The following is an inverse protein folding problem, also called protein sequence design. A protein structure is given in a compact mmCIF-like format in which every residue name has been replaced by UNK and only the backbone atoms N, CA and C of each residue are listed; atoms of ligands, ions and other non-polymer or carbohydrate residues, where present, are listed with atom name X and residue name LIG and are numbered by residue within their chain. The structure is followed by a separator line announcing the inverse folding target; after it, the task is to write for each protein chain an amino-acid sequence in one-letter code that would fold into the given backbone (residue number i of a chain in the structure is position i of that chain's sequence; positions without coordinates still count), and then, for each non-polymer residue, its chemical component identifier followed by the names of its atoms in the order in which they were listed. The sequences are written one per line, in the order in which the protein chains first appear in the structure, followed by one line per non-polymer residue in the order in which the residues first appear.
data_IF_170459815361
#
_entry.id   IF_170459815361
#
_cell.length_a   1.000
_cell.length_b   1.000
_cell.length_c   1.000
_cell.angle_alpha   90.00
_cell.angle_beta   90.00
_cell.angle_gamma   90.00
#
_symmetry.space_group_name_H-M   'P 1'
#
loop_
_entity.id
_entity.type
_entity.pdbx_description
1 polymer ?
#
# COMPACT_ATOMS: atom_id res chain seq x y z
N UNK A 1 13.95 29.67 -20.97
CA UNK A 1 14.00 30.12 -19.92
C UNK A 1 14.65 31.27 -19.31
N UNK A 2 14.15 32.02 -19.05
CA UNK A 2 14.97 33.24 -18.51
C UNK A 2 15.39 33.33 -17.23
N UNK A 3 16.46 34.25 -16.76
CA UNK A 3 16.78 34.39 -15.29
C UNK A 3 15.83 34.39 -14.41
N UNK A 4 14.83 34.91 -14.99
CA UNK A 4 13.32 35.99 -14.32
C UNK A 4 13.04 34.78 -13.75
N UNK A 5 12.75 33.75 -14.66
CA UNK A 5 11.33 32.41 -14.90
C UNK A 5 12.62 31.19 -13.35
N UNK A 6 13.80 31.57 -13.87
CA UNK A 6 14.70 30.26 -13.25
C UNK A 6 14.35 30.86 -11.57
N UNK A 7 14.61 32.64 -11.13
CA UNK A 7 14.57 32.79 -10.14
C UNK A 7 12.80 32.78 -9.41
N UNK A 8 11.79 32.88 -10.37
CA UNK A 8 10.48 32.53 -9.81
C UNK A 8 10.06 31.01 -9.54
N UNK A 9 11.05 30.42 -9.85
CA UNK A 9 10.50 28.68 -9.93
C UNK A 9 11.45 28.19 -8.57
N UNK A 10 12.80 28.78 -8.61
CA UNK A 10 13.65 28.64 -7.17
C UNK A 10 12.85 29.19 -6.31
N UNK A 11 12.22 30.24 -6.22
CA UNK A 11 11.43 31.24 -4.88
C UNK A 11 9.65 29.91 -5.19
N UNK A 12 9.34 29.59 -6.08
CA UNK A 12 8.15 28.47 -6.17
C UNK A 12 8.30 27.39 -5.11
N UNK A 13 9.70 26.64 -5.54
CA UNK A 13 9.70 25.60 -4.90
C UNK A 13 10.39 25.86 -3.40
N UNK A 14 9.09 25.57 -2.85
CA UNK A 14 9.00 25.51 -1.11
C UNK A 14 10.00 24.67 -0.75
N UNK A 15 10.82 25.14 0.69
CA UNK A 15 11.85 24.34 1.22
C UNK A 15 10.81 22.84 1.92
N UNK A 16 10.98 21.81 1.56
CA UNK A 16 10.54 21.16 1.83
C UNK A 16 9.90 20.76 3.22
N UNK A 17 10.98 21.05 4.13
CA UNK A 17 11.22 21.07 5.56
C UNK A 17 9.90 22.24 6.00
N UNK A 18 9.54 23.18 5.68
CA UNK A 18 8.56 23.97 5.42
C UNK A 18 7.30 23.44 5.45
N UNK A 19 7.16 23.00 4.30
CA UNK A 19 5.71 22.07 3.35
C UNK A 19 5.11 21.14 4.50
N UNK A 20 6.29 19.96 4.86
CA UNK A 20 6.26 19.12 5.82
C UNK A 20 5.72 20.08 7.30
N UNK A 21 5.94 20.96 7.64
CA UNK A 21 5.78 21.82 8.97
C UNK A 21 4.22 21.88 8.94
N UNK A 22 3.89 22.38 7.82
CA UNK A 22 2.42 23.35 7.36
C UNK A 22 1.53 22.29 6.98
N UNK A 23 1.74 20.82 6.61
CA UNK A 23 1.45 19.58 6.80
C UNK A 23 1.04 19.36 7.80
N UNK A 24 1.92 18.78 8.89
CA UNK A 24 1.45 18.40 10.14
C UNK A 24 1.26 19.31 11.12
N UNK A 25 1.35 20.44 11.12
CA UNK A 25 0.13 21.69 11.80
C UNK A 25 -0.95 21.37 11.21
N UNK A 26 -1.58 21.08 10.17
CA UNK A 26 -2.96 21.02 9.39
C UNK A 26 -3.53 20.15 10.02
N UNK A 27 -2.53 18.93 9.22
CA UNK A 27 -3.05 17.53 9.66
C UNK A 27 -3.06 16.77 10.97
N UNK A 28 -2.04 16.69 11.33
CA UNK A 28 -1.27 16.20 11.95
C UNK A 28 -0.67 16.93 13.66
N UNK A 29 -1.48 18.31 14.06
CA UNK A 29 -0.93 18.22 14.92
C UNK A 29 0.13 17.84 16.28
N UNK A 30 -0.98 16.72 16.09
CA UNK A 30 -0.48 15.69 17.14
C UNK A 30 1.00 14.78 17.33
N UNK A 31 1.16 14.84 16.04
CA UNK A 31 2.55 13.76 15.23
C UNK A 31 3.46 13.47 16.44
N UNK A 32 3.65 14.80 17.00
CA UNK A 32 4.72 14.05 18.16
C UNK A 32 4.77 13.82 19.65
N UNK A 33 3.63 14.09 19.88
CA UNK A 33 3.20 13.64 21.09
C UNK A 33 2.83 12.04 20.78
N UNK A 34 2.48 12.23 19.74
CA UNK A 34 1.82 10.94 19.04
C UNK A 34 3.08 9.75 19.32
N UNK A 35 4.52 10.16 18.80
CA UNK A 35 5.55 9.60 19.12
C UNK A 35 5.94 8.97 20.23
N UNK A 36 6.13 10.69 21.08
CA UNK A 36 6.74 10.84 22.14
C UNK A 36 5.64 9.76 23.56
N UNK A 37 3.99 9.23 22.80
CA UNK A 37 3.79 7.90 23.69
C UNK A 37 3.79 6.40 22.89
N UNK A 38 4.41 6.20 22.14
CA UNK A 38 5.06 4.95 21.37
C UNK A 38 5.85 4.20 22.25
N UNK A 39 5.70 3.21 22.88
CA UNK A 39 6.01 2.24 24.19
C UNK A 39 7.44 2.09 23.39
N UNK A 40 8.46 2.22 24.50
CA UNK A 40 9.68 2.34 24.15
C UNK A 40 10.16 0.72 24.79
N UNK A 41 10.73 0.04 23.61
CA UNK A 41 11.00 -1.66 23.72
C UNK A 41 12.37 -1.45 24.96
N UNK A 42 12.84 -0.71 24.97
CA UNK A 42 14.47 -0.65 25.99
C UNK A 42 13.57 -0.45 27.10
N UNK A 43 15.10 -1.34 28.00
CA UNK A 43 14.91 -0.89 29.22
C UNK A 43 15.39 0.52 29.98
N UNK A 44 14.49 1.00 31.17
CA UNK A 44 14.62 2.22 30.80
C UNK A 44 15.34 2.81 31.81
N UNK A 45 16.79 2.26 32.67
CA UNK A 45 17.67 2.39 32.53
C UNK A 45 18.68 2.61 31.29
N UNK A 46 18.34 2.75 29.92
CA UNK A 46 19.14 2.85 29.17
C UNK A 46 18.53 3.89 28.23
N UNK A 47 17.65 4.60 28.78
CA UNK A 47 16.87 5.14 27.76
C UNK A 47 17.34 6.78 27.65
N UNK A 48 18.59 7.08 27.29
CA UNK A 48 18.74 8.19 27.18
C UNK A 48 17.96 9.12 26.18
N UNK A 49 17.58 8.74 24.84
CA UNK A 49 16.41 9.13 23.74
C UNK A 49 15.54 8.73 24.52
N UNK A 50 14.32 9.72 24.48
CA UNK A 50 12.91 9.35 24.16
C UNK A 50 12.49 9.30 22.64
N UNK A 51 11.12 8.36 22.70
CA UNK A 51 10.36 7.45 21.45
C UNK A 51 10.07 8.60 20.22
N UNK A 52 10.13 9.78 20.79
CA UNK A 52 9.81 10.63 19.84
C UNK A 52 11.08 11.12 19.05
N UNK A 53 12.07 11.64 19.67
CA UNK A 53 13.60 11.59 19.17
C UNK A 53 13.92 10.71 18.73
N UNK A 54 13.52 9.40 18.91
CA UNK A 54 14.18 7.91 17.84
C UNK A 54 13.34 7.73 16.93
N UNK A 55 12.06 8.32 16.56
CA UNK A 55 11.31 8.79 15.59
C UNK A 55 11.10 9.54 14.89
N UNK A 56 11.51 10.56 15.35
CA UNK A 56 12.43 11.69 14.32
C UNK A 56 13.52 11.54 13.51
N UNK A 57 14.47 10.84 13.91
CA UNK A 57 15.34 10.43 13.03
C UNK A 57 15.28 9.76 11.52
N UNK A 58 14.59 8.65 11.44
CA UNK A 58 14.46 7.88 10.60
C UNK A 58 13.07 8.40 9.52
N UNK A 59 12.37 9.53 10.20
CA UNK A 59 11.13 10.37 9.41
C UNK A 59 11.91 11.76 9.03
N UNK A 60 12.94 12.05 9.53
CA UNK A 60 13.53 13.31 8.81
C UNK A 60 14.92 12.86 8.09
N UNK A 61 15.36 11.45 8.34
CA UNK A 61 16.40 10.60 6.81
C UNK A 61 15.78 10.46 5.83
N UNK A 62 14.58 10.02 5.79
CA UNK A 62 13.55 10.31 4.52
C UNK A 62 13.27 11.08 4.16
N UNK A 63 12.36 12.21 4.83
CA UNK A 63 12.55 13.96 4.50
C UNK A 63 13.87 14.35 3.33
N UNK A 64 15.02 14.20 4.19
CA UNK A 64 15.87 14.73 3.77
C UNK A 64 16.73 14.14 2.89
N UNK A 65 16.31 13.24 2.15
CA UNK A 65 16.54 11.71 1.18
C UNK A 65 17.50 11.80 1.37
N UNK A 66 18.39 11.62 2.95
CA UNK A 66 19.49 10.95 3.61
C UNK A 66 19.51 9.33 3.09
N UNK A 67 20.09 8.51 1.70
CA UNK A 67 20.26 6.83 1.23
C UNK A 67 20.36 6.56 2.53
N UNK A 68 20.97 6.22 3.81
CA UNK A 68 21.10 5.75 4.92
C UNK A 68 21.02 6.01 5.89
N UNK A 69 21.35 4.95 6.98
CA UNK A 69 20.91 5.24 8.52
C UNK A 69 22.62 5.83 9.23
N UNK A 70 23.46 5.21 8.37
CA UNK A 70 24.73 5.68 9.06
C UNK A 70 24.76 6.87 8.30
N UNK A 71 24.22 7.24 7.42
CA UNK A 71 24.85 8.49 6.16
C UNK A 71 23.93 9.83 7.31
N UNK A 72 22.80 9.30 8.44
CA UNK A 72 21.94 10.14 8.87
C UNK A 72 23.13 10.78 9.97
N UNK A 73 23.54 9.72 10.63
CA UNK A 73 24.56 10.02 11.68
C UNK A 73 25.44 11.36 11.81
N UNK A 74 25.68 11.04 10.77
CA UNK A 74 27.09 12.00 10.25
C UNK A 74 26.26 13.18 9.60
N UNK A 75 25.17 12.96 9.06
CA UNK A 75 24.56 14.60 8.92
C UNK A 75 23.31 15.13 9.69
N UNK A 76 23.70 14.42 10.48
CA UNK A 76 22.18 15.36 11.47
C UNK A 76 22.89 15.67 12.99
N UNK A 77 24.39 15.28 13.13
CA UNK A 77 24.49 15.75 14.85
C UNK A 77 24.96 17.26 14.58
N UNK A 78 24.80 17.89 13.28
CA UNK A 78 24.92 19.54 13.90
C UNK A 78 24.44 20.10 14.55
N UNK A 79 25.06 21.10 15.38
CA UNK A 79 24.33 21.89 16.24
C UNK A 79 22.65 22.57 16.04
N UNK A 80 22.86 22.83 14.41
CA UNK A 80 21.27 23.14 14.20
C UNK A 80 20.29 21.93 13.50
N UNK A 81 20.56 20.94 13.63
CA UNK A 81 20.67 19.86 13.63
C UNK A 81 19.29 19.31 14.77
N UNK A 82 20.78 19.17 15.98
CA UNK A 82 20.20 19.03 16.93
C UNK A 82 19.23 20.05 18.07
N UNK A 83 19.33 21.51 17.73
CA UNK A 83 18.34 22.67 18.34
C UNK A 83 16.87 22.55 17.71
N UNK A 84 17.00 21.61 16.24
CA UNK A 84 15.99 21.88 15.76
C UNK A 84 14.73 20.72 15.90
N UNK A 85 15.53 19.65 16.21
CA UNK A 85 14.96 18.32 16.48
C UNK A 85 14.65 18.73 17.87
N UNK A 86 15.08 19.22 19.06
CA UNK A 86 14.92 19.63 20.62
C UNK A 86 13.49 20.72 20.39
N UNK A 87 13.58 21.30 19.55
CA UNK A 87 12.48 22.55 19.37
C UNK A 87 10.92 21.43 18.84
N UNK A 88 11.57 20.79 17.66
CA UNK A 88 10.19 19.66 17.69
C UNK A 88 9.67 18.68 18.28
N UNK A 89 11.01 18.27 19.08
CA UNK A 89 10.26 17.22 20.06
C UNK A 89 10.07 18.24 21.70
N UNK A 90 10.48 18.99 21.46
CA UNK A 90 10.27 19.93 22.89
C UNK A 90 11.29 19.10 24.02
N UNK A 91 12.21 19.18 23.85
CA UNK A 91 13.33 18.14 24.60
C UNK A 91 14.69 19.05 24.73
N UNK A 92 14.49 20.35 25.72
CA UNK A 92 15.39 21.50 25.57
C UNK A 92 16.58 20.68 25.95
N UNK A 93 16.62 19.65 26.74
CA UNK A 93 17.91 19.12 26.97
C UNK A 93 18.90 18.41 26.25
N UNK A 94 18.18 18.15 25.10
CA UNK A 94 18.53 17.85 23.79
C UNK A 94 20.42 18.22 23.75
N UNK A 95 21.30 17.35 23.70
CA UNK A 95 22.78 18.12 23.58
C UNK A 95 23.64 16.88 22.29
N UNK A 96 22.97 15.61 21.92
CA UNK A 96 23.19 15.02 20.80
C UNK A 96 22.11 14.18 20.10
N UNK A 97 22.07 13.23 19.17
CA UNK A 97 21.17 12.96 18.37
C UNK A 97 21.62 11.27 18.41
N UNK A 98 20.59 10.84 18.18
CA UNK A 98 20.78 9.26 18.64
C UNK A 98 21.63 8.47 17.68
N UNK A 99 22.64 8.08 17.94
CA UNK A 99 23.46 6.97 17.06
C UNK A 99 22.66 6.04 16.21
N UNK A 100 23.02 5.94 15.07
CA UNK A 100 22.52 4.90 13.79
C UNK A 100 21.64 3.48 14.11
N UNK A 101 22.59 2.95 15.00
CA UNK A 101 23.23 1.84 15.60
C UNK A 101 21.62 1.72 16.89
N UNK A 102 21.67 2.63 17.60
CA UNK A 102 20.83 2.80 18.70
C UNK A 102 19.38 3.16 18.28
N UNK A 103 19.32 3.41 17.01
CA UNK A 103 17.59 3.87 16.34
C UNK A 103 17.69 2.36 15.43
N UNK A 104 18.61 1.88 15.11
CA UNK A 104 18.10 0.65 14.53
C UNK A 104 17.49 -0.37 15.26
N UNK A 105 18.49 -0.65 16.63
CA UNK A 105 17.72 -1.43 17.67
C UNK A 105 16.85 -0.88 18.74
N UNK A 106 16.45 -0.05 18.79
CA UNK A 106 14.82 0.67 18.99
C UNK A 106 13.57 -0.02 18.20
N UNK A 107 13.90 0.53 16.58
CA UNK A 107 13.07 0.12 15.50
C UNK A 107 13.16 -1.22 15.70
N UNK A 108 13.87 -2.49 15.58
CA UNK A 108 13.82 -3.82 15.56
C UNK A 108 12.99 -4.28 16.63
N UNK A 109 12.82 -3.73 17.73
CA UNK A 109 11.86 -4.16 18.82
C UNK A 109 10.60 -3.57 18.73
N UNK A 110 10.37 -2.49 17.93
CA UNK A 110 9.19 -1.60 18.39
C UNK A 110 8.02 -2.35 17.86
N UNK A 111 7.23 -2.46 18.10
CA UNK A 111 5.76 -3.34 18.01
C UNK A 111 4.85 -2.34 16.76
N UNK A 112 5.16 -2.48 15.51
CA UNK A 112 4.36 -2.27 14.32
C UNK A 112 3.58 -1.72 14.15
N UNK A 113 2.27 -2.25 15.48
CA UNK A 113 1.08 -2.15 15.34
C UNK A 113 0.87 -0.63 15.43
N UNK A 114 1.45 0.34 17.06
CA UNK A 114 2.06 1.72 17.38
C UNK A 114 1.95 2.63 16.25
N UNK A 115 2.80 2.50 15.68
CA UNK A 115 3.08 2.98 14.05
C UNK A 115 1.94 2.94 13.35
N UNK A 116 1.26 1.65 13.18
CA UNK A 116 0.21 1.65 12.23
C UNK A 116 -1.07 2.61 13.15
N UNK A 117 -1.17 2.68 14.41
CA UNK A 117 -2.10 3.17 14.63
C UNK A 117 -2.19 4.76 14.86
N UNK A 118 -0.80 5.44 14.56
CA UNK A 118 -0.23 6.98 14.73
C UNK A 118 -1.25 6.94 12.95
N UNK A 119 -0.57 6.17 11.87
CA UNK A 119 -0.73 6.24 10.74
C UNK A 119 -2.38 6.13 10.58
N UNK A 120 -3.31 5.61 11.35
CA UNK A 120 -4.94 5.44 11.55
C UNK A 120 -5.42 6.68 11.42
N UNK A 121 -4.76 7.20 12.46
CA UNK A 121 -4.96 8.64 13.48
C UNK A 121 -4.39 9.76 12.40
N UNK A 122 -3.61 9.75 11.30
CA UNK A 122 -3.36 10.78 10.14
C UNK A 122 -4.59 10.57 9.25
N UNK A 123 -4.56 9.53 8.40
CA UNK A 123 -5.45 9.33 7.59
C UNK A 123 -6.84 9.20 8.02
N UNK A 124 -7.67 9.20 9.35
CA UNK A 124 -8.41 9.76 9.48
C UNK A 124 -8.46 11.71 9.72
N UNK A 125 -7.71 11.75 10.14
CA UNK A 125 -7.32 13.12 9.43
C UNK A 125 -7.73 14.33 8.20
N UNK A 126 -7.17 13.39 7.49
CA UNK A 126 -6.79 13.63 5.82
C UNK A 126 -8.42 13.74 5.43
N UNK A 127 -8.69 12.34 6.12
CA UNK A 127 -10.59 12.37 5.13
C UNK A 127 -11.38 13.07 5.81
N UNK A 128 -11.25 13.84 7.03
CA UNK A 128 -12.37 14.37 8.17
C UNK A 128 -12.44 15.59 7.56
N UNK A 129 -10.70 16.44 6.51
CA UNK A 129 -10.58 17.57 6.24
C UNK A 129 -11.48 18.02 4.88
N UNK A 130 -11.63 16.62 4.40
CA UNK A 130 -12.39 16.52 2.93
C UNK A 130 -11.43 17.55 2.35
N UNK A 131 -10.06 17.44 1.89
CA UNK A 131 -9.40 17.99 1.23
C UNK A 131 -9.42 17.14 -0.12
N UNK A 132 -9.74 15.66 -0.33
CA UNK A 132 -9.52 14.60 -1.17
C UNK A 132 -10.43 14.31 -1.83
N UNK A 133 -12.00 15.18 -1.61
CA UNK A 133 -13.56 14.63 -2.27
C UNK A 133 -13.19 14.27 -3.33
N UNK A 134 -12.78 14.71 -4.33
CA UNK A 134 -12.43 14.91 -5.85
C UNK A 134 -12.15 13.51 -6.10
N UNK A 135 -11.22 13.14 -5.27
CA UNK A 135 -10.61 11.50 -5.73
C UNK A 135 -11.60 10.22 -5.77
N UNK A 136 -12.58 10.72 -5.00
CA UNK A 136 -13.34 9.67 -4.77
C UNK A 136 -14.26 8.85 -6.14
N UNK A 137 -14.07 7.64 -6.80
CA UNK A 137 -14.77 6.75 -7.16
C UNK A 137 -16.41 7.21 -6.99
N UNK A 138 -17.17 7.16 -8.09
CA UNK A 138 -18.73 7.65 -8.44
C UNK A 138 -18.93 8.76 -7.44
N UNK A 139 -17.93 9.93 -7.36
CA UNK A 139 -17.96 10.47 -6.16
C UNK A 139 -18.87 10.28 -4.67
N UNK A 140 -17.92 9.16 -4.49
CA UNK A 140 -19.05 8.18 -3.01
C UNK A 140 -17.70 7.04 -2.77
N UNK A 141 -16.66 6.51 -3.80
CA UNK A 141 -15.94 5.56 -3.19
C UNK A 141 -14.91 6.36 -2.94
N UNK A 142 -13.92 5.86 -2.02
CA UNK A 142 -12.29 5.35 -1.41
C UNK A 142 -12.04 4.61 -2.24
N UNK A 143 -11.00 5.16 -3.04
CA UNK A 143 -10.39 3.63 -3.80
C UNK A 143 -9.29 3.32 -3.10
N UNK A 144 -9.22 1.97 -2.75
CA UNK A 144 -7.82 1.29 -2.29
C UNK A 144 -7.58 -0.01 -3.04
N UNK A 145 -6.51 0.66 -3.36
CA UNK A 145 -5.42 -0.41 -4.15
C UNK A 145 -4.81 -1.39 -3.00
N UNK A 146 -4.91 -2.67 -3.61
CA UNK A 146 -4.28 -3.73 -2.67
C UNK A 146 -3.22 -4.63 -3.63
N UNK A 147 -1.76 -4.80 -3.02
CA UNK A 147 -0.92 -5.43 -4.05
C UNK A 147 0.38 -6.02 -2.97
N UNK A 148 0.82 -6.81 -3.20
CA UNK A 148 1.82 -7.33 -2.41
C UNK A 148 2.94 -7.04 -3.21
N UNK A 149 4.16 -6.80 -2.28
CA UNK A 149 5.26 -6.76 -2.36
C UNK A 149 6.21 -7.08 -1.65
N UNK A 150 7.17 -8.10 -2.17
CA UNK A 150 8.51 -8.37 -1.95
C UNK A 150 9.34 -7.50 -1.24
N UNK A 151 9.94 -7.70 0.17
CA UNK A 151 10.72 -6.60 0.64
C UNK A 151 12.40 -7.11 0.75
N UNK A 152 12.47 -8.70 0.72
CA UNK A 152 14.10 -8.69 1.02
C UNK A 152 14.30 -10.10 0.37
N UNK A 153 15.04 -10.78 -0.55
CA UNK A 153 15.14 -12.07 -0.60
C UNK A 153 17.10 -12.45 -0.63
N UNK A 154 16.65 -13.62 0.17
CA UNK A 154 18.12 -14.58 0.55
C UNK A 154 18.27 -15.79 -0.07
N UNK A 155 19.69 -15.93 -0.28
CA UNK A 155 20.14 -17.58 -0.56
C UNK A 155 19.67 -18.39 0.53
N UNK A 156 19.99 -18.49 1.73
CA UNK A 156 19.43 -18.93 2.56
C UNK A 156 18.48 -18.83 3.20
N UNK A 157 17.97 -20.01 4.46
CA UNK A 157 17.08 -19.40 5.10
C UNK A 157 17.37 -18.24 6.83
N UNK A 158 16.98 -16.83 6.55
CA UNK A 158 16.76 -16.51 7.44
C UNK A 158 16.36 -16.31 8.85
N UNK A 159 14.81 -16.63 8.57
CA UNK A 159 14.30 -17.27 10.32
C UNK A 159 13.60 -17.70 9.62
N UNK A 160 12.39 -18.28 10.40
CA UNK A 160 11.29 -19.13 10.56
C UNK A 160 9.78 -18.29 9.51
N UNK A 161 9.83 -17.57 9.71
CA UNK A 161 8.87 -16.62 8.73
C UNK A 161 9.05 -16.70 7.41
N UNK A 162 10.32 -16.51 6.90
CA UNK A 162 10.82 -16.78 5.31
C UNK A 162 9.67 -17.57 4.84
N UNK A 163 9.09 -16.82 3.59
CA UNK A 163 8.45 -17.64 2.60
C UNK A 163 9.56 -17.83 1.46
N UNK A 164 9.01 -19.29 0.94
CA UNK A 164 9.85 -19.98 0.05
C UNK A 164 9.41 -20.30 -1.17
N UNK A 165 10.74 -19.86 -2.30
CA UNK A 165 10.10 -20.42 -3.99
C UNK A 165 11.30 -21.14 -4.53
N UNK A 166 10.86 -22.24 -5.30
CA UNK A 166 11.65 -22.89 -6.08
C UNK A 166 11.81 -22.43 -7.65
N UNK A 167 12.87 -21.87 -8.02
CA UNK A 167 13.10 -21.93 -9.73
C UNK A 167 13.70 -23.27 -10.13
N UNK A 168 13.24 -24.10 -11.35
CA UNK A 168 14.05 -24.36 -12.35
C UNK A 168 14.33 -23.97 -13.09
N UNK A 169 15.53 -23.85 -12.96
CA UNK A 169 16.32 -23.27 -14.70
C UNK A 169 16.20 -24.23 -15.82
N UNK A 170 15.23 -23.12 -16.96
CA UNK A 170 14.77 -24.06 -18.15
C UNK A 170 15.74 -25.00 -19.00
N UNK A 171 16.99 -24.36 -18.75
CA UNK A 171 18.13 -24.61 -19.95
C UNK A 171 18.95 -26.36 -19.01
N UNK A 172 19.33 -25.54 -17.48
CA UNK A 172 19.83 -27.10 -17.05
C UNK A 172 19.18 -27.74 -16.19
N UNK A 173 18.10 -27.87 -15.99
CA UNK A 173 16.86 -28.34 -15.48
C UNK A 173 17.17 -28.24 -13.64
N UNK A 174 18.34 -27.45 -13.46
CA UNK A 174 18.70 -27.37 -11.65
C UNK A 174 17.67 -26.42 -11.70
N UNK A 175 17.57 -27.11 -9.81
CA UNK A 175 16.61 -26.37 -8.90
C UNK A 175 17.42 -25.54 -7.88
N UNK A 176 17.34 -24.18 -7.68
CA UNK A 176 17.40 -23.27 -6.78
C UNK A 176 16.04 -23.21 -5.82
N UNK A 177 16.68 -22.77 -5.06
CA UNK A 177 15.32 -22.05 -3.52
C UNK A 177 15.93 -21.15 -3.20
N UNK A 178 14.84 -19.56 -3.18
CA UNK A 178 15.16 -18.78 -2.83
C UNK A 178 13.98 -18.52 -1.62
N UNK A 179 14.70 -17.77 -0.73
CA UNK A 179 13.73 -17.22 0.78
C UNK A 179 13.69 -15.89 0.20
N UNK A 180 12.30 -15.15 1.17
CA UNK A 180 11.73 -13.85 0.74
C UNK A 180 10.85 -13.51 1.77
N UNK A 181 10.73 -12.18 2.27
CA UNK A 181 9.75 -11.49 3.04
C UNK A 181 9.14 -11.17 2.14
N UNK A 182 7.52 -10.66 2.34
CA UNK A 182 6.80 -9.79 1.21
C UNK A 182 5.56 -9.44 2.28
N UNK A 183 4.78 -8.45 1.68
CA UNK A 183 4.32 -7.83 2.33
C UNK A 183 2.72 -7.07 1.52
N UNK A 184 1.93 -7.31 2.23
CA UNK A 184 0.99 -6.94 1.25
C UNK A 184 0.28 -5.72 2.24
N UNK A 185 0.45 -4.21 0.70
CA UNK A 185 -0.18 -3.46 1.31
C UNK A 185 -1.43 -2.77 0.90
N UNK A 186 -1.95 -2.02 1.45
CA UNK A 186 -3.02 -0.86 1.02
C UNK A 186 -3.38 0.01 0.98
N UNK A 187 -3.39 0.89 -0.34
CA UNK A 187 -2.88 2.19 -0.28
C UNK A 187 -4.27 2.71 -0.85
N UNK A 188 -4.50 4.11 -0.61
CA UNK A 188 -5.69 5.06 -1.07
C UNK A 188 -5.12 5.84 -1.80
N UNK A 189 -6.06 5.86 -2.65
CA UNK A 189 -5.93 7.06 -4.11
C UNK A 189 -6.27 8.57 -3.42
N UNK A 190 -5.69 9.14 -3.76
CA UNK A 190 -6.40 10.61 -2.78
C UNK A 190 -6.05 11.61 -4.03
N UNK A 191 -5.51 11.14 -5.37
CA UNK A 191 -5.49 11.67 -6.59
C UNK A 191 -4.91 10.86 -7.43
N UNK A 192 -4.28 11.89 -9.13
CA UNK A 192 -4.15 10.93 -10.14
C UNK A 192 -2.73 10.72 -9.75
N UNK A 193 -1.73 11.22 -9.09
CA UNK A 193 -0.17 11.07 -8.92
C UNK A 193 -0.10 10.84 -7.00
N UNK A 194 -1.00 10.83 -6.73
CA UNK A 194 -1.00 10.45 -4.80
C UNK A 194 -1.41 9.13 -4.57
N UNK A 195 -0.86 8.72 -3.75
CA UNK A 195 -1.75 7.12 -3.23
C UNK A 195 -0.78 7.20 -2.12
N UNK A 196 -1.00 6.79 -0.77
CA UNK A 196 -0.91 6.39 0.73
C UNK A 196 -1.16 5.43 1.51
N UNK A 197 0.16 5.05 1.91
CA UNK A 197 -0.68 3.67 2.53
C UNK A 197 -1.27 3.96 3.90
N UNK A 198 -2.68 3.06 3.92
CA UNK A 198 -3.54 2.79 4.87
C UNK A 198 -3.30 1.53 5.69
N UNK A 199 -2.73 0.44 5.13
CA UNK A 199 -3.11 -0.51 6.08
C UNK A 199 -1.78 -1.69 5.45
N UNK A 200 -1.06 -2.28 6.28
CA UNK A 200 -0.04 -3.10 5.84
C UNK A 200 -0.28 -4.78 6.45
N UNK A 201 0.13 -5.80 6.01
CA UNK A 201 0.19 -6.71 6.63
C UNK A 201 1.12 -7.89 5.82
N UNK A 202 2.07 -8.41 6.79
CA UNK A 202 3.03 -9.56 6.46
C UNK A 202 2.26 -10.69 5.74
N UNK A 203 3.23 -11.41 4.71
CA UNK A 203 3.18 -12.45 4.17
C UNK A 203 4.10 -13.31 4.60
N UNK A 204 3.54 -13.98 5.95
CA UNK A 204 4.55 -14.81 6.47
C UNK A 204 4.12 -16.30 7.10
N UNK A 205 4.77 -17.31 7.62
CA UNK A 205 4.86 -18.16 8.13
C UNK A 205 4.80 -18.10 9.09
N UNK A 206 3.99 -18.65 10.03
CA UNK A 206 3.64 -18.71 10.87
C UNK A 206 4.75 -19.76 11.96
N UNK A 207 4.81 -19.43 12.94
CA UNK A 207 5.88 -20.43 13.93
C UNK A 207 5.66 -21.46 14.47
N UNK A 208 4.08 -21.82 13.98
CA UNK A 208 3.35 -22.74 14.66
C UNK A 208 2.93 -23.82 13.21
N UNK A 209 3.19 -23.04 12.61
CA UNK A 209 3.17 -24.01 10.87
C UNK A 209 4.73 -24.64 11.15
N UNK A 210 5.41 -23.88 11.29
CA UNK A 210 6.85 -24.53 11.20
C UNK A 210 7.20 -26.03 12.18
N UNK A 211 6.48 -26.32 13.17
CA UNK A 211 6.45 -27.66 13.90
C UNK A 211 5.91 -28.55 13.24
N UNK A 212 4.53 -28.04 12.48
CA UNK A 212 4.01 -29.24 11.79
C UNK A 212 4.79 -28.94 10.05
N UNK A 213 5.03 -28.28 9.65
CA UNK A 213 6.05 -28.06 8.37
C UNK A 213 6.84 -29.23 8.61
N UNK A 214 7.88 -29.53 9.74
CA UNK A 214 9.02 -30.33 10.41
C UNK A 214 8.67 -31.67 9.61
N UNK A 215 7.08 -32.28 9.54
CA UNK A 215 7.12 -33.20 9.59
C UNK A 215 5.81 -33.86 8.25
N UNK A 216 5.76 -32.81 7.63
CA UNK A 216 5.17 -32.66 5.79
C UNK A 216 6.38 -32.78 4.81
N UNK A 217 6.23 -32.83 3.20
CA UNK A 217 7.14 -33.04 2.47
C UNK A 217 6.57 -31.63 2.03
N UNK A 218 7.55 -30.87 1.24
CA UNK A 218 8.03 -29.39 0.68
C UNK A 218 6.86 -29.09 -0.14
N UNK A 219 5.62 -30.02 -0.67
CA UNK A 219 4.33 -29.92 -1.44
C UNK A 219 3.34 -29.99 -0.77
N UNK A 220 3.51 -30.05 1.02
CA UNK A 220 2.14 -30.55 1.72
C UNK A 220 1.73 -29.18 2.32
N UNK A 221 3.27 -28.35 2.24
CA UNK A 221 3.49 -27.07 3.17
C UNK A 221 2.42 -26.07 2.47
N UNK A 222 1.55 -26.10 2.98
CA UNK A 222 0.67 -24.36 2.40
C UNK A 222 1.38 -23.16 3.25
N UNK A 223 2.04 -23.07 2.69
CA UNK A 223 2.52 -21.10 2.97
C UNK A 223 1.66 -20.07 2.72
N UNK A 224 1.92 -19.00 3.60
CA UNK A 224 1.02 -17.81 3.34
C UNK A 224 0.59 -17.61 2.34
N UNK A 225 -0.48 -16.32 1.87
CA UNK A 225 -0.37 -16.62 0.79
C UNK A 225 -1.16 -15.22 1.04
N UNK A 226 -1.04 -14.21 0.02
CA UNK A 226 -2.08 -13.01 -0.48
C UNK A 226 -2.78 -12.72 -0.18
N UNK A 227 -4.19 -14.26 -0.87
CA UNK A 227 -5.22 -14.58 -0.09
C UNK A 227 -5.71 -14.58 1.07
N UNK A 228 -4.70 -15.15 2.16
CA UNK A 228 -4.86 -15.38 3.66
C UNK A 228 -4.30 -13.75 4.12
N UNK A 229 -3.63 -13.68 3.55
CA UNK A 229 -3.27 -11.57 4.25
C UNK A 229 -4.01 -10.83 4.08
N UNK A 230 -4.84 -10.77 2.80
CA UNK A 230 -5.75 -10.06 2.76
C UNK A 230 -7.30 -10.15 3.44
N UNK A 231 -7.37 -11.22 3.68
CA UNK A 231 -8.42 -11.60 4.98
C UNK A 231 -7.89 -10.72 6.06
N UNK A 232 -6.61 -10.80 6.68
CA UNK A 232 -6.28 -9.82 7.80
C UNK A 232 -5.99 -8.97 7.47
N UNK A 233 -5.76 -8.23 6.63
CA UNK A 233 -5.41 -6.96 6.22
C UNK A 233 -6.77 -6.01 6.28
N UNK A 234 -7.85 -6.95 5.57
CA UNK A 234 -9.72 -6.21 5.18
C UNK A 234 -10.09 -6.52 6.81
N UNK A 235 -9.82 -7.18 8.06
CA UNK A 235 -10.25 -7.19 9.33
C UNK A 235 -9.42 -5.68 9.73
N UNK A 236 -7.74 -5.67 9.85
CA UNK A 236 -7.40 -4.20 10.51
C UNK A 236 -8.02 -2.91 9.23
N UNK A 237 -8.44 -3.13 8.21
CA UNK A 237 -9.06 -2.07 7.49
C UNK A 237 -10.59 -1.38 7.88
N UNK A 238 -11.33 -2.70 7.85
CA UNK A 238 -12.71 -2.64 8.69
C UNK A 238 -12.50 -2.13 10.24
N UNK A 239 -11.67 -2.45 10.80
CA UNK A 239 -11.41 -1.82 12.74
C UNK A 239 -10.95 -0.29 12.79
N UNK A 240 -10.01 -0.06 11.47
CA UNK A 240 -9.63 1.47 11.67
C UNK A 240 -10.48 2.63 10.71
N UNK A 241 -11.06 2.10 9.85
CA UNK A 241 -12.22 2.84 9.01
C UNK A 241 -13.30 2.05 9.16
N UNK A 242 -14.57 1.95 10.30
CA UNK A 242 -15.49 1.12 9.92
C UNK A 242 -16.49 1.35 9.14
N UNK A 243 -16.85 3.13 8.92
CA UNK A 243 -18.04 3.48 7.82
C UNK A 243 -17.23 4.35 6.45
N UNK A 244 -16.26 3.76 6.27
CA UNK A 244 -15.52 4.45 5.09
C UNK A 244 -16.18 3.70 4.05
N UNK A 245 -16.59 4.38 3.25
CA UNK A 245 -17.18 3.61 1.45
C UNK A 245 -16.18 3.25 0.84
N UNK A 246 -15.91 2.02 1.35
CA UNK A 246 -14.72 1.52 0.02
C UNK A 246 -15.09 0.97 -0.96
N UNK A 247 -14.03 1.44 -2.31
CA UNK A 247 -13.73 0.14 -3.01
C UNK A 247 -12.67 -0.46 -3.66
N UNK A 248 -12.28 -1.59 -3.42
CA UNK A 248 -11.56 -2.11 -3.15
C UNK A 248 -11.08 -2.70 -4.91
N UNK A 249 -9.62 -2.38 -5.04
CA UNK A 249 -9.11 -2.36 -6.46
C UNK A 249 -7.89 -3.77 -6.28
N UNK A 250 -7.69 -4.36 -6.99
CA UNK A 250 -6.59 -5.49 -7.13
C UNK A 250 -5.99 -6.01 -8.54
N UNK A 251 -5.45 -6.95 -8.88
CA UNK A 251 -5.09 -7.72 -9.86
C UNK A 251 -5.99 -8.81 -10.23
N UNK A 252 -5.76 -9.58 -11.60
CA UNK A 252 -6.51 -10.55 -11.00
C UNK A 252 -7.02 -11.75 -10.05
N UNK A 253 -5.74 -11.77 -9.16
CA UNK A 253 -5.80 -12.81 -8.46
C UNK A 253 -6.71 -12.64 -7.40
N UNK A 254 -7.19 -11.49 -6.62
CA UNK A 254 -8.21 -10.87 -6.09
C UNK A 254 -9.29 -11.62 -6.70
N UNK A 255 -9.76 -11.50 -8.09
CA UNK A 255 -11.13 -11.80 -8.74
C UNK A 255 -11.52 -13.68 -7.72
N UNK A 256 -11.57 -13.66 -6.93
CA UNK A 256 -11.98 -15.06 -6.31
C UNK A 256 -13.14 -14.84 -5.34
N UNK A 257 -13.54 -16.15 -5.32
CA UNK A 257 -15.06 -15.75 -4.17
C UNK A 257 -14.75 -15.66 -2.28
N UNK A 258 -13.27 -15.60 -2.40
CA UNK A 258 -13.18 -15.17 -0.50
C UNK A 258 -12.86 -14.05 -0.81
N UNK A 259 -12.58 -13.33 -1.61
CA UNK A 259 -12.37 -12.01 -1.75
C UNK A 259 -13.78 -10.61 -2.02
N UNK A 260 -14.66 -11.51 -3.12
CA UNK A 260 -15.94 -11.11 -3.38
C UNK A 260 -16.65 -11.12 -1.43
N UNK A 261 -16.31 -12.59 -0.78
CA UNK A 261 -17.73 -12.59 0.32
C UNK A 261 -16.64 -11.48 1.44
N UNK A 262 -15.10 -11.29 1.46
CA UNK A 262 -14.85 -10.20 2.15
C UNK A 262 -15.72 -9.02 1.89
N UNK A 263 -15.41 -8.39 0.98
CA UNK A 263 -16.60 -7.22 0.45
C UNK A 263 -17.86 -7.06 0.73
N UNK A 264 -18.45 -8.17 0.26
CA UNK A 264 -19.89 -8.15 0.73
C UNK A 264 -20.30 -8.17 2.64
N UNK A 265 -19.05 -8.89 3.19
CA UNK A 265 -19.21 -8.76 4.48
C UNK A 265 -19.08 -7.15 4.97
N UNK A 266 -18.44 -7.01 4.53
CA UNK A 266 -17.56 -5.64 4.71
C UNK A 266 -18.77 -4.47 3.98
N UNK A 267 -19.72 -4.61 3.09
CA UNK A 267 -20.42 -4.05 2.73
C UNK A 267 -19.68 -2.66 1.66
N UNK A 268 -18.26 -3.44 1.28
CA UNK A 268 -17.41 -2.97 0.06
C UNK A 268 -17.85 -2.71 -0.84
N UNK A 269 -17.72 -2.19 -1.97
CA UNK A 269 -17.48 -2.46 -3.27
C UNK A 269 -16.00 -2.89 -4.19
N UNK A 270 -16.71 -3.02 -5.02
CA UNK A 270 -14.53 -3.67 -6.08
C UNK A 270 -14.76 -2.98 -7.02
N UNK A 271 -13.28 -3.37 -7.88
CA UNK A 271 -13.58 -3.21 -9.05
C UNK A 271 -12.07 -3.45 -9.75
N UNK A 272 -12.05 -4.93 -9.49
CA UNK A 272 -10.93 -6.00 -10.02
C UNK A 272 -10.37 -6.02 -11.02
N UNK A 273 -9.17 -5.67 -11.77
CA UNK A 273 -8.86 -6.47 -12.65
C UNK A 273 -9.13 -8.11 -12.91
N UNK A 274 -10.18 -8.51 -14.10
CA UNK A 274 -10.63 -9.48 -14.57
C UNK A 274 -9.70 -10.33 -15.92
N UNK A 275 -9.35 -11.50 -15.76
CA UNK A 275 -9.03 -12.28 -17.11
C UNK A 275 -9.98 -13.15 -16.96
N UNK A 276 -10.17 -14.19 -17.82
CA UNK A 276 -10.77 -15.36 -18.59
C UNK A 276 -10.47 -16.27 -17.13
N UNK A 277 -9.12 -16.52 -17.23
CA UNK A 277 -9.22 -17.72 -16.57
C UNK A 277 -9.40 -17.69 -15.02
N UNK A 278 -9.64 -16.35 -14.55
CA UNK A 278 -9.87 -16.23 -12.67
C UNK A 278 -11.08 -16.81 -12.49
N UNK A 279 -12.64 -16.83 -13.00
CA UNK A 279 -13.96 -17.45 -13.23
C UNK A 279 -14.02 -17.28 -14.31
N UNK A 280 -13.39 -18.75 -14.80
CA UNK A 280 -14.18 -19.28 -16.75
C UNK A 280 -15.85 -19.16 -16.72
N UNK A 281 -16.34 -19.61 -15.70
CA UNK A 281 -18.06 -19.53 -15.67
C UNK A 281 -19.11 -18.47 -16.26
N UNK A 282 -18.14 -17.01 -15.31
CA UNK A 282 -18.05 -15.63 -15.94
C UNK A 282 -17.70 -15.30 -17.14
N UNK A 283 -16.29 -15.59 -16.98
CA UNK A 283 -16.01 -15.05 -18.79
C UNK A 283 -16.64 -15.53 -19.49
N UNK A 284 -17.77 -16.74 -20.01
CA UNK A 284 -18.08 -17.67 -20.49
C UNK A 284 -19.45 -17.32 -20.96
N UNK A 285 -20.06 -16.44 -19.73
CA UNK A 285 -21.42 -15.96 -20.01
C UNK A 285 -21.06 -14.38 -19.91
N UNK A 286 -20.25 -13.61 -19.73
CA UNK A 286 -19.69 -12.38 -20.48
C UNK A 286 -19.40 -11.92 -21.80
N UNK A 287 -18.61 -13.11 -22.25
CA UNK A 287 -17.96 -13.48 -23.91
C UNK A 287 -19.86 -13.77 -24.83
N UNK A 288 -20.67 -14.70 -23.91
CA UNK A 288 -21.74 -14.76 -24.93
C UNK A 288 -23.22 -13.41 -24.73
N UNK A 289 -23.23 -13.06 -24.27
CA UNK A 289 -23.50 -11.61 -23.53
C UNK A 289 -23.44 -10.78 -24.56
N UNK A 290 -22.02 -9.98 -23.81
CA UNK A 290 -21.38 -8.63 -24.88
C UNK A 290 -22.33 -8.61 -26.11
N UNK A 291 -22.34 -9.40 -26.87
CA UNK A 291 -22.48 -9.32 -28.38
C UNK A 291 -23.71 -9.34 -28.93
N UNK A 292 -24.51 -9.46 -27.58
CA UNK A 292 -25.97 -9.49 -28.13
C UNK A 292 -26.95 -8.37 -27.29
N UNK A 293 -26.03 -7.61 -26.03
CA UNK A 293 -26.48 -5.98 -25.48
C UNK A 293 -25.63 -5.61 -26.17
N UNK A 294 -26.39 -5.05 -27.45
CA UNK A 294 -25.83 -3.83 -28.36
C UNK A 294 -25.72 -2.62 -27.89
N UNK A 295 -26.81 -2.22 -26.83
CA UNK A 295 -26.79 -0.96 -26.13
C UNK A 295 -25.45 -0.88 -25.06
N UNK A 296 -25.05 -1.53 -24.53
CA UNK A 296 -24.22 -1.86 -23.93
C UNK A 296 -22.56 -1.29 -24.09
N UNK A 297 -22.57 -0.72 -25.14
CA UNK A 297 -21.25 -0.20 -25.67
C UNK A 297 -21.39 1.54 -25.63
N UNK A 298 -20.08 2.02 -25.30
CA UNK A 298 -19.86 2.89 -25.62
C UNK A 298 -17.52 3.40 -25.91
N UNK A 299 -17.38 4.06 -26.97
CA UNK A 299 -16.51 4.75 -26.51
C UNK A 299 -15.23 3.73 -26.46
N UNK A 300 -15.33 2.62 -27.09
CA UNK A 300 -14.09 1.02 -26.58
C UNK A 300 -14.74 0.68 -25.73
N UNK A 301 -15.70 0.83 -24.95
CA UNK A 301 -16.24 -0.13 -23.67
C UNK A 301 -16.99 -1.05 -24.01
N UNK A 302 -17.27 -2.11 -23.21
CA UNK A 302 -18.42 -3.03 -23.41
C UNK A 302 -18.59 -3.69 -22.39
N UNK A 303 -19.99 -3.79 -21.55
CA UNK A 303 -20.28 -4.40 -20.21
C UNK A 303 -21.54 -5.20 -20.71
N UNK A 304 -21.37 -6.16 -19.45
CA UNK A 304 -22.59 -6.81 -19.31
C UNK A 304 -22.94 -6.89 -17.80
N UNK A 305 -24.38 -6.61 -17.11
CA UNK A 305 -24.79 -6.47 -15.74
C UNK A 305 -25.12 -7.42 -15.63
N UNK A 306 -25.01 -7.91 -14.19
CA UNK A 306 -26.09 -9.31 -13.53
C UNK A 306 -25.79 -10.31 -14.06
N UNK A 307 -24.42 -11.12 -13.83
CA UNK A 307 -24.00 -11.97 -14.31
C UNK A 307 -23.86 -13.00 -12.93
N UNK A 308 -24.81 -14.23 -12.97
CA UNK A 308 -25.45 -14.90 -11.75
C UNK A 308 -23.57 -15.50 -11.56
N UNK A 309 -23.65 -15.77 -10.41
CA UNK A 309 -22.28 -15.95 -9.68
C UNK A 309 -22.34 -16.35 -8.20
N UNK A 310 -21.97 -17.84 -7.82
CA UNK A 310 -22.43 -18.56 -6.72
C UNK A 310 -23.22 -17.48 -4.85
N UNK A 311 -24.46 -17.31 -5.96
CA UNK A 311 -25.70 -16.40 -4.96
C UNK A 311 -25.70 -15.13 -5.41
N UNK A 312 -24.23 -14.49 -5.99
CA UNK A 312 -24.40 -12.86 -6.20
C UNK A 312 -24.19 -12.55 -7.48
N UNK A 313 -24.87 -11.52 -8.35
CA UNK A 313 -24.78 -10.90 -9.30
C UNK A 313 -23.37 -10.04 -9.12
N UNK A 314 -22.76 -10.53 -10.23
CA UNK A 314 -21.59 -9.22 -10.76
C UNK A 314 -21.80 -8.78 -11.87
N UNK A 315 -20.81 -7.73 -12.51
CA UNK A 315 -21.10 -7.06 -13.54
C UNK A 315 -19.11 -7.02 -14.03
N UNK A 316 -19.40 -7.25 -15.13
CA UNK A 316 -17.88 -7.45 -16.16
C UNK A 316 -17.96 -6.37 -17.01
N UNK A 317 -16.80 -5.58 -17.30
CA UNK A 317 -16.78 -4.47 -18.16
C UNK A 317 -15.41 -4.65 -19.32
N UNK A 318 -15.22 -4.84 -19.96
CA UNK A 318 -14.15 -4.67 -21.36
C UNK A 318 -13.46 -3.50 -21.34
N UNK A 319 -12.65 -2.59 -21.48
CA UNK A 319 -12.22 -1.63 -22.43
C UNK A 319 -10.77 -1.58 -23.03
N UNK A 320 -11.24 -1.44 -24.54
CA UNK A 320 -9.98 -1.36 -25.53
C UNK A 320 -9.31 0.38 -25.99
N UNK A 321 -8.06 0.25 -25.32
CA UNK A 321 -7.04 1.17 -25.40
C UNK A 321 -6.53 1.14 -26.70
N UNK A 322 -6.80 2.36 -27.31
CA UNK A 322 -5.97 2.31 -28.69
C UNK A 322 -4.20 3.21 -28.72
N UNK A 323 -3.15 2.34 -28.39
CA UNK A 323 -1.76 2.65 -28.23
C UNK A 323 -1.22 2.19 -29.56
N UNK A 324 -0.77 3.38 -30.35
CA UNK A 324 -0.36 3.73 -31.53
C UNK A 324 -0.55 2.39 -32.63
N UNK A 325 0.20 1.33 -33.09
CA UNK A 325 -0.48 0.42 -33.79
C UNK A 325 -0.83 -1.02 -32.61
N UNK A 326 -1.03 -0.85 -31.39
CA UNK A 326 -1.07 -1.87 -30.96
C UNK A 326 -2.44 -2.05 -29.94
N UNK A 327 -4.10 -2.44 -29.67
CA UNK A 327 -4.87 -2.42 -29.13
C UNK A 327 -4.84 -3.30 -27.54
N UNK A 328 -4.53 -2.45 -26.55
CA UNK A 328 -4.01 -2.94 -25.31
C UNK A 328 -5.67 -3.33 -24.80
N UNK A 329 -6.49 -4.38 -24.41
CA UNK A 329 -7.81 -4.80 -23.68
C UNK A 329 -7.47 -4.85 -22.51
N UNK A 330 -8.38 -4.51 -21.92
CA UNK A 330 -8.40 -4.51 -20.08
C UNK A 330 -10.05 -5.24 -20.00
N UNK A 331 -9.87 -6.39 -18.63
CA UNK A 331 -11.19 -6.53 -18.66
C UNK A 331 -11.21 -6.46 -16.52
N UNK A 332 -12.62 -5.74 -15.94
CA UNK A 332 -12.86 -5.79 -14.66
C UNK A 332 -13.85 -6.10 -13.94
N UNK A 333 -14.22 -6.90 -13.18
CA UNK A 333 -15.04 -7.58 -12.63
C UNK A 333 -15.59 -6.28 -11.46
N UNK A 334 -17.09 -6.59 -11.04
CA UNK A 334 -17.19 -5.07 -10.18
C UNK A 334 -18.53 -6.09 -9.22
N UNK A 335 -18.97 -5.54 -8.43
CA UNK A 335 -20.27 -5.24 -7.72
C UNK A 335 -21.16 -4.28 -8.03
N UNK A 336 -20.57 -2.98 -8.61
CA UNK A 336 -21.39 -2.14 -8.90
C UNK A 336 -22.08 -2.37 -10.50
N UNK A 337 -23.36 -1.77 -10.28
CA UNK A 337 -23.80 -1.71 -11.60
C UNK A 337 -23.45 -0.34 -12.69
N UNK A 338 -22.63 -1.28 -13.86
CA UNK A 338 -22.51 -0.31 -14.86
C UNK A 338 -23.10 0.54 -15.35
N UNK A 339 -23.39 1.78 -15.55
CA UNK A 339 -24.08 2.87 -15.79
C UNK A 339 -23.19 3.24 -17.08
N UNK A 340 -24.19 3.29 -18.87
CA UNK A 340 -23.73 4.20 -20.00
C UNK A 340 -22.85 5.11 -19.92
N UNK A 341 -23.59 6.06 -19.03
CA UNK A 341 -22.63 7.41 -18.63
C UNK A 341 -21.63 7.16 -17.94
N UNK A 342 -21.21 6.66 -17.14
CA UNK A 342 -20.33 6.15 -15.89
C UNK A 342 -19.01 5.55 -16.30
N UNK A 343 -19.04 4.23 -17.77
CA UNK A 343 -18.51 3.24 -18.13
C UNK A 343 -17.18 3.70 -18.25
N UNK A 344 -16.79 4.96 -18.63
CA UNK A 344 -15.38 5.67 -19.12
C UNK A 344 -14.75 6.07 -17.49
N UNK A 345 -15.20 5.92 -16.47
CA UNK A 345 -14.64 6.54 -15.41
C UNK A 345 -14.10 5.15 -14.39
N UNK A 346 -15.18 3.99 -14.94
CA UNK A 346 -14.76 2.83 -14.43
C UNK A 346 -13.24 2.29 -15.33
N UNK A 347 -13.58 2.62 -16.53
CA UNK A 347 -11.80 2.22 -17.45
C UNK A 347 -10.97 2.78 -16.87
N UNK A 348 -10.83 4.13 -16.31
CA UNK A 348 -10.29 5.16 -16.05
C UNK A 348 -9.46 4.67 -14.89
N UNK A 349 -10.54 4.23 -13.98
CA UNK A 349 -10.38 4.34 -12.84
C UNK A 349 -9.63 2.87 -12.44
N UNK A 350 -10.42 1.52 -13.36
CA UNK A 350 -9.69 0.49 -13.28
C UNK A 350 -8.18 0.43 -13.70
N UNK A 351 -7.62 1.87 -14.24
CA UNK A 351 -5.99 1.66 -14.52
C UNK A 351 -5.56 2.63 -13.49
N UNK A 352 -6.28 2.94 -12.72
CA UNK A 352 -5.32 3.36 -11.35
C UNK A 352 -4.86 2.33 -10.42
N UNK A 353 -5.33 1.21 -10.93
CA UNK A 353 -4.47 -0.25 -9.96
C UNK A 353 -2.41 -0.25 -10.39
N UNK A 354 -2.10 0.54 -11.50
CA UNK A 354 -0.88 0.52 -11.64
C UNK A 354 -0.18 1.61 -10.95
N UNK A 355 -0.79 2.64 -10.30
CA UNK A 355 -0.42 3.47 -9.34
C UNK A 355 -0.19 3.14 -7.99
N UNK A 356 -0.17 1.56 -7.02
CA UNK A 356 0.20 1.00 -6.03
C UNK A 356 1.77 0.55 -6.81
N UNK A 357 2.30 -0.18 -7.89
CA UNK A 357 3.60 -0.03 -8.23
C UNK A 357 4.14 1.14 -8.47
N UNK A 358 4.17 1.72 -9.23
CA UNK A 358 4.63 3.04 -9.89
C UNK A 358 4.52 4.54 -8.54
N UNK A 359 3.56 4.79 -8.32
CA UNK A 359 3.76 5.93 -7.21
C UNK A 359 3.82 5.72 -6.03
N UNK A 360 3.70 3.73 -5.46
CA UNK A 360 3.64 3.26 -4.69
C UNK A 360 5.31 2.47 -4.01
N UNK A 361 5.21 1.43 -4.42
CA UNK A 361 6.57 0.18 -4.01
C UNK A 361 7.63 0.83 -5.08
N UNK A 362 7.63 1.66 -6.21
CA UNK A 362 8.85 2.08 -6.45
C UNK A 362 9.34 3.21 -6.04
N UNK A 363 8.44 4.09 -5.65
CA UNK A 363 8.77 5.50 -4.97
C UNK A 363 8.97 5.11 -3.28
N UNK A 364 8.71 4.40 -2.87
CA UNK A 364 9.71 3.24 -1.76
C UNK A 364 10.62 2.90 -1.70
N UNK A 365 10.88 1.91 -2.23
CA UNK A 365 12.15 1.15 -2.79
C UNK A 365 13.02 1.73 -3.41
N UNK A 366 13.15 2.67 -4.29
CA UNK A 366 14.21 2.85 -5.48
C UNK A 366 14.30 4.40 -5.28
N UNK A 367 13.40 5.41 -4.58
CA UNK A 367 13.61 6.75 -4.60
C UNK A 367 13.99 7.32 -2.95
N UNK A 368 14.75 6.55 -2.50
CA UNK A 368 15.35 6.58 -0.99
C UNK A 368 14.78 6.72 -0.07
N UNK A 369 13.58 5.52 0.38
CA UNK A 369 12.74 5.75 1.32
C UNK A 369 13.15 4.91 2.03
#
# INVERSE_FOLDING_TARGET
MTRAEKRQLKKSEGNPLVELLKVQKHFCKDLWSDFAGVHDPRHSSYIDYTSDVMLAMPLMKNICDISSMQGMSSTFNSEECITNTAIITGRSELAELPHYVTVNEFLSRLNPDELSAIRTKMINALIRKRSFEKARFLNKYWLIIVDATQLYTFKEKNDEQCLTRTFTNKDTGEKATQYYHSVLEAKIVLGDDLIVSIASEFIENDGEDAERQKKMSVEEIKQDCETKAFQRLAAKLKKAFPRLPICIMGDSLYASEKVFQICDHNQWKYLIRFKDGSIPSVASEFHLLKDREAENQKDGARWVNGISYNKRMVNVMEFVFQKAKNELRFQWITNLEIAKKKVLEYAETGRKRWMIENEGFNIQKNQRY
#
